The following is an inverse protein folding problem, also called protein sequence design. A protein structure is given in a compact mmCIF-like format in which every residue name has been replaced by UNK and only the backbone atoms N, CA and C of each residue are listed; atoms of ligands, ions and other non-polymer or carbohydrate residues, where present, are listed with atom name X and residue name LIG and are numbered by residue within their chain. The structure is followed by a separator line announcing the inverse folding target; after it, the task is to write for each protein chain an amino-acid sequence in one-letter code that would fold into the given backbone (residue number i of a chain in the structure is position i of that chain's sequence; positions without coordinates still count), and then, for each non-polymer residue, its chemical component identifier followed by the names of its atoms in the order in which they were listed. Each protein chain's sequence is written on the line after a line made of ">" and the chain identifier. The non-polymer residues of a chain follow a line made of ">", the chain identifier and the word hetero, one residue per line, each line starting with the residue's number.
data_IF_257351467592
#
_entry.id   IF_257351467592
#
_cell.length_a   1.000
_cell.length_b   1.000
_cell.length_c   1.000
_cell.angle_alpha   90.00
_cell.angle_beta   90.00
_cell.angle_gamma   90.00
#
_symmetry.space_group_name_H-M   'P 1'
#
loop_
_entity.id
_entity.type
_entity.pdbx_description
1 polymer ?
#
# COMPACT_ATOMS: atom_id res chain seq x y z
N UNK A 1 -21.87 14.39 3.92
CA UNK A 1 -22.04 14.49 2.50
C UNK A 1 -20.55 14.05 1.83
N UNK A 2 -20.86 12.58 1.18
CA UNK A 2 -19.66 11.69 0.78
C UNK A 2 -18.72 12.32 0.07
N UNK A 3 -17.57 12.04 -0.53
CA UNK A 3 -17.15 12.48 -1.16
C UNK A 3 -16.64 11.35 -2.41
N UNK A 4 -17.42 11.58 -3.37
CA UNK A 4 -17.81 10.96 -4.56
C UNK A 4 -16.78 10.82 -5.53
N UNK A 5 -15.26 11.50 -5.08
CA UNK A 5 -14.50 11.34 -6.14
C UNK A 5 -13.50 10.13 -5.93
N UNK A 6 -13.85 9.45 -4.93
CA UNK A 6 -12.99 8.19 -4.31
C UNK A 6 -14.84 6.81 -4.55
N UNK A 7 -15.56 7.27 -5.29
CA UNK A 7 -16.22 6.18 -5.49
C UNK A 7 -16.81 5.21 -4.16
N UNK A 8 -16.48 5.66 -3.27
CA UNK A 8 -17.00 4.75 -2.07
C UNK A 8 -16.09 4.04 -1.12
N UNK A 9 -14.44 4.32 -1.89
CA UNK A 9 -13.67 3.91 -1.32
C UNK A 9 -13.03 4.21 0.27
N UNK A 10 -12.33 3.57 1.27
CA UNK A 10 -12.71 3.87 2.29
C UNK A 10 -10.60 4.37 2.78
N UNK A 11 -10.30 5.14 3.50
CA UNK A 11 -9.04 5.04 3.66
C UNK A 11 -8.83 4.23 4.97
N UNK A 12 -7.72 3.48 4.85
CA UNK A 12 -7.08 2.77 5.68
C UNK A 12 -5.75 2.79 6.25
N UNK A 13 -4.53 3.44 5.51
CA UNK A 13 -3.87 3.66 6.58
C UNK A 13 -3.26 5.52 5.25
N UNK A 14 -2.40 6.12 6.35
CA UNK A 14 -1.54 7.10 5.80
C UNK A 14 0.04 6.67 6.08
N UNK A 15 0.47 6.81 4.78
CA UNK A 15 2.53 6.74 5.44
C UNK A 15 2.67 7.75 4.42
N UNK A 16 4.28 7.57 5.19
CA UNK A 16 5.40 8.65 4.64
C UNK A 16 6.34 7.63 3.69
N UNK A 17 6.69 7.73 2.66
CA UNK A 17 7.11 7.13 0.92
C UNK A 17 8.51 7.12 1.59
N UNK A 18 9.32 5.76 1.87
CA UNK A 18 10.48 5.75 2.29
C UNK A 18 11.17 5.46 0.91
N UNK A 19 13.09 5.34 0.73
CA UNK A 19 13.43 5.54 -0.15
C UNK A 19 13.05 3.99 -0.48
N UNK A 20 12.84 3.12 0.04
CA UNK A 20 12.65 1.91 -0.45
C UNK A 20 11.56 1.54 -1.78
N UNK A 21 10.51 2.70 -1.67
CA UNK A 21 9.45 2.68 -2.56
C UNK A 21 9.75 3.28 -4.07
N UNK A 22 10.64 4.15 -4.46
CA UNK A 22 11.05 4.56 -5.50
C UNK A 22 12.21 3.61 -6.14
N UNK A 23 12.70 2.90 -5.34
CA UNK A 23 14.09 1.95 -5.48
C UNK A 23 13.74 1.05 -6.27
N UNK A 24 12.88 0.22 -5.03
CA UNK A 24 12.16 -1.30 -5.21
C UNK A 24 10.75 -1.58 -5.36
N UNK A 25 9.98 -0.40 -5.75
CA UNK A 25 8.54 -0.22 -5.66
C UNK A 25 7.87 -1.24 -4.64
N UNK A 26 8.34 -1.11 -3.77
CA UNK A 26 7.32 -1.31 -2.16
C UNK A 26 7.67 -0.25 -1.58
N UNK A 27 5.87 -0.49 -1.05
CA UNK A 27 5.46 0.85 -0.19
C UNK A 27 5.22 -0.02 1.28
N UNK A 28 5.97 -0.10 2.28
CA UNK A 28 5.91 -0.56 3.52
C UNK A 28 4.08 -0.32 4.10
N UNK A 29 3.33 -1.16 4.82
CA UNK A 29 2.21 -0.73 5.12
C UNK A 29 1.83 -1.57 6.67
N UNK A 30 1.06 -1.24 7.63
CA UNK A 30 1.07 -2.21 8.73
C UNK A 30 -0.07 -3.39 8.83
N UNK A 31 0.54 -3.83 9.65
CA UNK A 31 -0.41 -5.31 9.82
C UNK A 31 -1.57 -4.73 9.20
N UNK A 32 -1.97 -4.24 10.35
CA UNK A 32 -3.62 -3.69 9.73
C UNK A 32 -4.52 -3.18 8.36
N UNK A 33 -3.43 -2.80 7.71
CA UNK A 33 -4.15 -2.57 6.65
C UNK A 33 -3.24 -4.07 5.91
N UNK A 34 -2.42 -4.09 5.93
CA UNK A 34 -2.06 -5.83 4.99
C UNK A 34 -3.26 -6.60 5.32
N UNK A 35 -3.93 -6.57 6.42
CA UNK A 35 -5.29 -7.28 7.00
C UNK A 35 -6.08 -7.30 5.86
N UNK A 36 -6.89 -5.79 5.87
CA UNK A 36 -8.10 -5.49 5.00
C UNK A 36 -7.61 -5.77 3.68
N UNK A 37 -6.36 -5.69 2.93
CA UNK A 37 -6.35 -6.19 1.81
C UNK A 37 -6.71 -7.50 1.55
N UNK A 38 -6.62 -8.37 2.64
CA UNK A 38 -6.68 -9.91 2.31
C UNK A 38 -7.53 -10.29 1.02
N UNK A 39 -8.47 -9.95 1.35
CA UNK A 39 -9.88 -9.92 0.51
C UNK A 39 -9.57 -10.00 -1.04
N UNK A 40 -8.35 -9.14 -1.25
CA UNK A 40 -8.26 -8.75 -2.63
C UNK A 40 -7.50 -10.11 -3.33
N UNK A 41 -6.61 -10.36 -2.40
CA UNK A 41 -6.18 -11.91 -2.83
C UNK A 41 -4.41 -11.18 -2.69
N UNK A 42 -3.37 -12.37 -2.90
CA UNK A 42 -2.30 -11.81 -2.91
C UNK A 42 -1.68 -11.14 -4.43
N UNK A 43 -2.85 -10.98 -5.51
CA UNK A 43 -2.59 -9.81 -6.21
C UNK A 43 -3.54 -9.15 -6.85
N UNK A 44 -3.86 -7.84 -7.29
CA UNK A 44 -4.84 -7.13 -7.42
C UNK A 44 -4.95 -5.94 -7.68
N UNK A 45 -6.06 -5.11 -8.78
CA UNK A 45 -5.87 -3.82 -9.07
C UNK A 45 -5.07 -2.54 -8.44
N UNK A 46 -4.35 -2.07 -8.99
CA UNK A 46 -3.79 -0.75 -7.85
C UNK A 46 -3.95 0.84 -8.98
N UNK A 47 -4.09 1.59 -8.44
CA UNK A 47 -4.38 2.93 -8.98
C UNK A 47 -3.50 3.61 -7.70
N UNK A 48 -2.32 4.53 -8.56
CA UNK A 48 -1.68 5.45 -8.18
C UNK A 48 -1.79 6.56 -8.88
N UNK A 49 -2.34 7.81 -8.45
CA UNK A 49 -2.45 8.82 -8.77
C UNK A 49 -3.17 8.76 -10.08
N UNK A 50 -4.11 8.16 -10.03
CA UNK A 50 -4.59 7.63 -11.43
C UNK A 50 -4.98 6.60 -12.13
N UNK A 51 -3.51 6.35 -12.19
CA UNK A 51 -2.69 5.36 -13.42
C UNK A 51 -3.15 3.99 -12.76
N UNK A 52 -3.60 2.86 -13.75
CA UNK A 52 -4.19 1.96 -13.44
C UNK A 52 -2.16 0.61 -13.81
N UNK A 53 -2.52 -0.53 -12.82
CA UNK A 53 -1.85 -1.25 -12.83
C UNK A 53 -2.18 -2.52 -11.51
N UNK A 54 -0.99 -3.20 -11.37
CA UNK A 54 -1.13 -4.43 -10.52
C UNK A 54 -0.32 -4.06 -9.79
N UNK A 55 -0.45 -4.74 -8.44
CA UNK A 55 0.17 -5.22 -7.34
C UNK A 55 0.08 -6.24 -6.34
N UNK A 56 0.80 -6.42 -5.36
CA UNK A 56 0.94 -8.00 -5.30
C UNK A 56 1.24 -7.07 -3.62
N UNK A 57 1.09 -8.14 -2.02
CA UNK A 57 0.70 -8.21 -0.99
C UNK A 57 2.31 -9.13 -0.66
N UNK A 58 3.18 -8.43 -0.53
CA UNK A 58 3.96 -9.17 -0.35
C UNK A 58 4.58 -9.08 1.48
N UNK A 59 5.04 -9.70 1.93
CA UNK A 59 6.11 -9.80 3.37
C UNK A 59 7.06 -10.16 3.82
N UNK A 60 7.52 -9.58 4.59
CA UNK A 60 9.35 -10.00 5.16
C UNK A 60 9.43 -10.37 6.30
N UNK A 61 10.08 -11.32 7.06
CA UNK A 61 10.32 -11.61 8.03
C UNK A 61 11.36 -10.63 8.50
N UNK A 62 11.70 -9.73 9.27
CA UNK A 62 12.56 -9.21 10.47
C UNK A 62 13.28 -9.62 11.86
N UNK A 63 14.64 -9.50 11.57
CA UNK A 63 15.12 -10.08 13.21
C UNK A 63 16.22 -8.81 13.45
N UNK A 64 15.88 -7.57 12.88
CA UNK A 64 16.33 -6.69 13.65
C UNK A 64 16.55 -6.46 14.87
N UNK A 65 15.83 -6.74 15.37
CA UNK A 65 16.07 -6.71 16.64
C UNK A 65 16.07 -7.98 17.96
N UNK A 66 16.53 -8.71 17.29
CA UNK A 66 17.30 -10.27 17.79
C UNK A 66 16.19 -10.91 17.22
N UNK A 67 16.22 -12.45 17.96
CA UNK A 67 15.56 -13.31 17.56
C UNK A 67 14.24 -13.92 18.56
N UNK A 68 14.15 -12.55 19.53
CA UNK A 68 12.95 -12.63 20.28
C UNK A 68 12.17 -11.48 20.10
N UNK A 69 12.61 -10.75 19.16
CA UNK A 69 11.86 -9.56 18.60
C UNK A 69 11.80 -9.87 17.32
N UNK A 70 11.40 -10.68 16.60
CA UNK A 70 11.25 -10.99 15.30
C UNK A 70 9.91 -10.38 15.28
N UNK A 71 9.64 -10.22 13.79
CA UNK A 71 8.69 -9.64 13.72
C UNK A 71 8.38 -9.31 11.80
N UNK A 72 7.20 -9.29 11.30
CA UNK A 72 7.02 -8.95 9.73
C UNK A 72 6.93 -7.85 9.26
N UNK A 73 7.39 -7.62 8.26
CA UNK A 73 7.28 -6.13 7.58
C UNK A 73 6.07 -6.34 6.51
N UNK A 74 4.83 -5.38 6.15
CA UNK A 74 4.03 -5.44 5.11
C UNK A 74 4.38 -5.18 3.90
N UNK A 75 4.51 -5.21 2.57
CA UNK A 75 4.52 -4.07 1.89
C UNK A 75 3.67 -4.29 0.49
N UNK A 76 2.89 -3.25 0.06
CA UNK A 76 2.66 -3.36 -1.59
C UNK A 76 3.36 -3.18 -2.53
N UNK A 77 3.62 -4.12 -3.25
CA UNK A 77 4.85 -4.43 -4.01
C UNK A 77 4.03 -3.71 -5.41
N UNK A 78 4.74 -2.84 -6.52
CA UNK A 78 4.32 -2.26 -7.76
C UNK A 78 5.03 -1.55 -8.51
N UNK A 79 5.17 -1.88 -9.91
CA UNK A 79 6.61 -0.43 -10.74
C UNK A 79 5.39 0.38 -10.43
N UNK A 80 4.41 0.51 -10.09
CA UNK A 80 3.86 2.21 -10.58
C UNK A 80 4.51 2.57 -9.01
N UNK A 81 4.56 2.28 -8.20
CA UNK A 81 5.09 3.07 -6.65
C UNK A 81 6.04 3.16 -7.14
N UNK A 82 7.02 3.29 -8.27
CA UNK A 82 8.55 3.73 -8.61
C UNK A 82 8.46 5.20 -8.61
N UNK A 83 7.09 5.54 -9.39
CA UNK A 83 6.83 7.28 -9.27
C UNK A 83 6.80 7.91 -8.10
N UNK A 84 6.46 7.34 -6.83
CA UNK A 84 6.46 8.03 -5.70
C UNK A 84 7.89 8.65 -5.66
N UNK A 85 7.98 9.57 -4.69
CA UNK A 85 9.37 10.46 -4.01
C UNK A 85 9.35 10.18 -2.79
N UNK A 86 10.81 9.32 -2.31
CA UNK A 86 11.19 9.78 -1.11
C UNK A 86 10.66 10.74 -0.06
N UNK A 87 9.67 10.41 1.15
CA UNK A 87 9.47 11.69 1.51
C UNK A 87 7.99 12.34 1.48
N UNK A 88 7.31 12.02 0.53
CA UNK A 88 5.92 12.22 0.35
C UNK A 88 5.29 11.01 1.05
N UNK A 89 4.34 12.15 1.13
CA UNK A 89 2.58 11.34 2.05
C UNK A 89 2.07 10.77 0.83
N UNK A 90 1.40 9.78 1.20
CA UNK A 90 0.56 9.29 0.67
C UNK A 90 -0.57 8.77 1.12
N UNK A 91 -2.03 8.88 0.84
CA UNK A 91 -2.87 8.15 1.82
C UNK A 91 -3.53 6.70 0.71
N UNK A 92 -3.89 5.35 1.68
CA UNK A 92 -4.36 4.49 1.11
C UNK A 92 -5.81 4.03 0.90
N UNK A 93 -6.26 4.06 0.33
CA UNK A 93 -8.26 3.79 0.37
C UNK A 93 -8.23 2.47 -0.51
N UNK A 94 -9.20 2.03 0.48
CA UNK A 94 -9.69 0.37 -0.45
C UNK A 94 -11.22 0.26 -0.90
N UNK A 95 -11.13 0.01 -2.34
CA UNK A 95 -12.40 0.23 -2.71
C UNK A 95 -13.05 -1.25 -3.08
N UNK A 96 -13.62 -1.60 -1.88
CA UNK A 96 -13.85 -3.01 -2.64
C UNK A 96 -15.30 -3.48 -3.28
N UNK A 97 -15.71 -2.61 -3.71
CA UNK A 97 -16.29 -3.01 -5.24
C UNK A 97 -16.03 -3.15 -6.12
N UNK A 98 -15.05 -2.26 -6.41
CA UNK A 98 -13.72 -2.10 -7.65
C UNK A 98 -12.52 -3.35 -7.44
N UNK A 99 -12.47 -3.92 -6.35
CA UNK A 99 -11.38 -4.87 -5.95
C UNK A 99 -10.32 -4.56 -5.83
N UNK A 100 -9.78 -2.69 -5.64
CA UNK A 100 -8.99 -2.61 -5.82
C UNK A 100 -8.20 -1.23 -4.57
N UNK A 101 -6.81 -1.08 -4.62
CA UNK A 101 -6.48 -0.29 -3.80
C UNK A 101 -6.10 1.18 -4.58
N UNK A 102 -6.28 2.16 -3.55
CA UNK A 102 -6.21 3.58 -4.40
C UNK A 102 -4.96 4.05 -4.00
N UNK A 103 -3.69 3.98 -4.14
CA UNK A 103 -2.81 5.45 -3.27
C UNK A 103 -2.91 6.56 -4.54
N UNK A 104 -2.78 7.93 -2.79
CA UNK A 104 -2.85 8.85 -2.97
C UNK A 104 -2.19 9.39 -3.04
N UNK A 105 -1.19 10.57 -3.65
CA UNK A 105 -0.15 11.44 -2.97
C UNK A 105 -0.96 12.65 -1.82
N UNK A 106 -0.77 12.80 -0.88
CA UNK A 106 -1.45 13.80 -0.14
C UNK A 106 -0.91 15.61 -0.27
#
# INVERSE_FOLDING_TARGET
>A
MTDDSLGGARAIEHRTVSRKTPADGKLEITKSAAGRLEPLGAQFALLVDGTPGDAALGMMPCTCRGHDKAHVHYFVESDLLRSLAAGSEVDLFLDEDARRLLVVTA
#
